data_IF_531316122624
#
_entry.id   IF_531316122624
#
_cell.length_a   1.000
_cell.length_b   1.000
_cell.length_c   1.000
_cell.angle_alpha   90.00
_cell.angle_beta   90.00
_cell.angle_gamma   90.00
#
_symmetry.space_group_name_H-M   'P 1'
#
loop_
_entity.id
_entity.type
_entity.pdbx_description
1 polymer ?
#
# COMPACT_ATOMS: atom_id res chain seq x y z
N UNK A 1 -37.79 -22.47 -10.36
CA UNK A 1 -37.10 -21.08 -11.73
C UNK A 1 -36.24 -20.47 -11.15
N UNK A 2 -34.75 -20.33 -11.53
CA UNK A 2 -33.78 -20.08 -10.57
C UNK A 2 -33.26 -18.63 -11.18
N UNK A 3 -33.23 -17.68 -10.36
CA UNK A 3 -32.29 -16.95 -10.89
C UNK A 3 -31.40 -16.04 -10.89
N UNK A 4 -30.06 -17.41 -11.39
CA UNK A 4 -29.08 -17.00 -11.47
C UNK A 4 -28.30 -15.22 -11.77
N UNK A 5 -28.94 -14.13 -10.97
CA UNK A 5 -28.21 -12.81 -11.84
C UNK A 5 -26.86 -12.74 -11.22
N UNK A 6 -26.29 -13.08 -12.25
CA UNK A 6 -24.81 -12.59 -12.36
C UNK A 6 -24.68 -11.57 -11.96
N UNK A 7 -23.31 -11.42 -10.71
CA UNK A 7 -22.61 -10.37 -10.26
C UNK A 7 -21.63 -10.08 -11.55
N UNK A 8 -21.62 -8.98 -12.28
CA UNK A 8 -20.71 -8.48 -13.60
C UNK A 8 -19.73 -7.38 -12.50
N UNK A 9 -18.52 -7.56 -12.88
CA UNK A 9 -17.17 -7.19 -12.92
C UNK A 9 -17.43 -5.66 -13.38
N UNK A 10 -17.28 -4.46 -13.05
CA UNK A 10 -17.06 -3.22 -14.10
C UNK A 10 -18.41 -2.34 -13.97
N UNK A 11 -19.51 -2.40 -13.05
CA UNK A 11 -20.87 -1.56 -13.62
C UNK A 11 -20.08 -0.62 -13.34
N UNK A 12 -21.42 0.69 -12.83
CA UNK A 12 -21.25 2.19 -13.30
C UNK A 12 -21.00 2.57 -11.58
N UNK A 13 -20.90 1.52 -10.44
CA UNK A 13 -20.27 1.83 -9.27
C UNK A 13 -18.88 1.70 -9.24
N UNK A 14 -18.15 0.77 -9.87
CA UNK A 14 -16.98 0.73 -9.75
C UNK A 14 -16.42 1.86 -10.90
N UNK A 15 -16.76 2.71 -12.02
CA UNK A 15 -16.65 3.44 -12.55
C UNK A 15 -16.52 5.16 -11.88
N UNK A 16 -17.59 5.07 -10.77
CA UNK A 16 -17.70 6.31 -9.84
C UNK A 16 -16.77 5.97 -8.94
N UNK A 17 -16.27 5.03 -8.09
CA UNK A 17 -15.12 4.28 -7.51
C UNK A 17 -14.07 5.03 -8.18
N UNK A 18 -13.47 4.66 -9.37
CA UNK A 18 -12.06 5.25 -9.75
C UNK A 18 -12.38 7.01 -10.09
N UNK A 19 -13.65 7.26 -10.50
CA UNK A 19 -13.82 8.55 -10.34
C UNK A 19 -13.71 8.88 -9.23
N UNK A 20 -14.09 8.90 -8.12
CA UNK A 20 -13.23 9.49 -6.43
C UNK A 20 -12.14 9.19 -6.18
N UNK A 21 -11.81 8.21 -6.22
CA UNK A 21 -10.18 7.63 -6.30
C UNK A 21 -9.38 8.36 -7.10
N UNK A 22 -9.28 8.28 -8.42
CA UNK A 22 -8.57 9.44 -9.22
C UNK A 22 -8.79 10.87 -8.56
N UNK A 23 -10.00 11.77 -8.24
CA UNK A 23 -10.01 12.71 -7.59
C UNK A 23 -9.15 13.25 -6.69
N UNK A 24 -9.39 11.89 -5.51
CA UNK A 24 -8.16 12.66 -4.31
C UNK A 24 -7.00 12.46 -5.20
N UNK A 25 -6.62 11.67 -5.57
CA UNK A 25 -5.28 11.24 -6.20
C UNK A 25 -4.61 12.66 -6.94
N UNK A 26 -5.50 12.84 -7.75
CA UNK A 26 -5.13 14.38 -8.28
C UNK A 26 -5.15 15.66 -7.52
N UNK A 27 -6.22 15.83 -6.28
CA UNK A 27 -5.85 16.72 -5.42
C UNK A 27 -5.03 16.63 -4.41
N UNK A 28 -4.23 15.34 -4.25
CA UNK A 28 -3.39 14.94 -3.61
C UNK A 28 -1.72 15.71 -4.08
N UNK A 29 -1.86 15.52 -5.67
CA UNK A 29 -0.85 15.91 -5.89
C UNK A 29 -0.56 17.80 -5.91
N UNK A 30 -1.56 18.08 -5.58
CA UNK A 30 -1.66 20.22 -5.66
C UNK A 30 -2.00 20.62 -4.52
N UNK A 31 -2.34 20.12 -3.65
CA UNK A 31 -2.62 21.00 -2.36
C UNK A 31 -2.21 19.97 -0.72
N UNK A 32 -2.24 20.67 0.17
CA UNK A 32 -1.76 19.84 0.94
C UNK A 32 -3.04 18.74 1.73
N UNK A 33 -2.77 17.84 1.82
CA UNK A 33 -3.31 16.64 2.53
C UNK A 33 -4.61 17.45 3.72
N UNK A 34 -3.99 17.53 4.92
CA UNK A 34 -4.73 18.82 5.87
C UNK A 34 -5.39 19.56 5.42
N UNK A 35 -6.43 20.32 4.31
CA UNK A 35 -6.69 20.83 3.46
C UNK A 35 -7.78 20.07 2.86
N UNK A 36 -7.52 19.34 2.60
CA UNK A 36 -8.85 17.74 1.71
C UNK A 36 -9.49 18.11 2.20
N UNK A 37 -10.96 18.26 1.33
CA UNK A 37 -12.17 17.89 2.04
C UNK A 37 -13.28 17.00 0.88
N UNK A 38 -14.22 16.78 1.30
CA UNK A 38 -15.41 15.73 0.62
C UNK A 38 -15.73 16.75 -0.15
N UNK A 39 -16.23 18.04 -0.16
CA UNK A 39 -16.74 18.52 -0.82
C UNK A 39 -15.81 19.23 -2.38
N UNK A 40 -15.04 19.12 -2.06
CA UNK A 40 -13.80 19.53 -3.05
C UNK A 40 -13.39 17.88 -4.14
N UNK A 41 -13.42 16.77 -3.22
CA UNK A 41 -13.54 15.92 -3.96
C UNK A 41 -14.93 15.66 -5.18
N UNK A 42 -15.83 15.69 -4.11
CA UNK A 42 -17.15 15.16 -5.04
C UNK A 42 -17.12 16.45 -6.01
N UNK A 43 -16.91 17.17 -6.33
CA UNK A 43 -16.44 18.04 -7.44
C UNK A 43 -15.86 18.05 -8.28
N UNK A 44 -14.66 17.82 -7.84
CA UNK A 44 -13.30 16.78 -9.01
C UNK A 44 -13.97 15.62 -9.65
N UNK A 45 -14.46 14.59 -8.80
CA UNK A 45 -15.18 13.80 -9.07
C UNK A 45 -16.20 14.01 -10.39
N UNK A 46 -17.18 14.83 -9.62
CA UNK A 46 -18.13 15.07 -10.54
C UNK A 46 -19.27 14.17 -9.88
N UNK A 47 -19.43 14.00 -9.07
CA UNK A 47 -20.16 13.39 -8.37
C UNK A 47 -20.58 14.18 -6.75
N UNK A 48 -22.11 14.27 -5.98
CA UNK A 48 -22.46 14.86 -4.83
C UNK A 48 -21.58 14.31 -3.63
N UNK A 49 -21.34 15.32 -2.35
CA UNK A 49 -20.93 14.72 -1.42
C UNK A 49 -21.52 13.34 -0.39
N UNK A 50 -23.04 13.74 -0.77
CA UNK A 50 -24.16 12.49 -0.32
C UNK A 50 -23.42 11.02 -1.05
N UNK A 51 -22.89 11.05 -2.14
CA UNK A 51 -22.31 9.40 -2.88
C UNK A 51 -20.95 9.14 -2.24
N UNK A 52 -20.40 10.09 -1.27
CA UNK A 52 -18.86 9.42 -0.71
C UNK A 52 -19.44 9.47 0.51
N UNK A 53 -20.22 9.66 1.25
CA UNK A 53 -20.63 9.66 2.43
C UNK A 53 -21.40 8.44 2.62
N UNK A 54 -22.28 8.00 1.77
CA UNK A 54 -22.98 7.28 2.04
C UNK A 54 -22.02 5.79 1.68
N UNK A 55 -20.96 5.80 1.46
CA UNK A 55 -20.16 4.83 1.13
C UNK A 55 -18.60 4.68 1.94
N UNK A 56 -17.83 5.64 2.30
CA UNK A 56 -17.27 5.84 3.19
C UNK A 56 -17.55 6.35 4.47
N UNK A 57 -18.61 6.82 4.90
CA UNK A 57 -19.09 7.37 5.95
C UNK A 57 -18.27 9.00 6.48
N UNK A 58 -16.86 8.67 6.14
CA UNK A 58 -16.45 9.89 6.30
C UNK A 58 -15.07 9.83 5.81
N UNK A 59 -14.26 11.30 5.35
CA UNK A 59 -13.07 11.57 4.38
C UNK A 59 -11.72 10.53 4.82
N UNK A 60 -11.37 10.27 6.13
CA UNK A 60 -10.62 9.21 6.56
C UNK A 60 -10.88 7.68 5.88
N UNK A 61 -11.77 7.20 6.02
CA UNK A 61 -12.29 5.64 5.18
C UNK A 61 -11.93 5.97 3.97
N UNK A 62 -12.40 6.85 3.23
CA UNK A 62 -12.12 7.45 1.72
C UNK A 62 -10.84 7.81 1.48
N UNK A 63 -10.17 8.07 2.30
CA UNK A 63 -8.26 8.53 2.30
C UNK A 63 -7.99 6.79 2.58
N UNK A 64 -8.29 6.27 3.23
CA UNK A 64 -7.74 4.67 3.45
C UNK A 64 -7.79 3.89 2.24
N UNK A 65 -9.04 3.89 2.00
CA UNK A 65 -9.61 3.01 0.56
C UNK A 65 -8.86 3.49 -0.31
N UNK A 66 -8.32 4.67 -0.47
CA UNK A 66 -7.23 5.16 -1.74
C UNK A 66 -5.92 5.09 -1.54
N UNK A 67 -5.47 5.04 -0.21
CA UNK A 67 -4.46 3.92 0.44
C UNK A 67 -4.34 3.20 -0.09
N UNK A 68 -5.12 2.12 0.62
CA UNK A 68 -5.16 0.88 0.57
C UNK A 68 -5.14 0.47 -1.17
N UNK A 69 -5.71 1.17 -2.32
CA UNK A 69 -5.58 0.78 -3.27
C UNK A 69 -4.17 1.05 -4.47
N UNK A 70 -3.99 1.86 -3.92
CA UNK A 70 -2.54 2.67 -4.02
C UNK A 70 -1.29 1.58 -4.09
N UNK A 71 -1.49 0.83 -2.46
CA UNK A 71 -0.06 0.37 -2.44
C UNK A 71 -0.59 -1.24 -3.14
N UNK A 72 -1.24 -1.65 -3.60
CA UNK A 72 -0.88 -2.55 -5.52
C UNK A 72 0.35 -2.02 -6.35
N UNK A 73 1.38 -2.56 -6.13
CA UNK A 73 2.41 -2.09 -7.30
C UNK A 73 1.87 -2.39 -9.15
N UNK A 74 2.39 -1.40 -9.23
CA UNK A 74 2.25 -1.21 -10.85
C UNK A 74 2.85 -1.89 -11.53
N UNK A 75 3.83 -2.73 -11.27
CA UNK A 75 5.21 -3.67 -11.93
C UNK A 75 5.36 -4.85 -10.91
N UNK A 76 5.72 -6.02 -11.49
CA UNK A 76 6.16 -6.77 -10.92
C UNK A 76 7.81 -6.68 -10.14
N UNK A 77 7.89 -7.27 -8.73
CA UNK A 77 8.96 -7.05 -7.77
C UNK A 77 9.96 -7.63 -8.87
N UNK A 78 11.92 -6.65 -8.92
CA UNK A 78 12.57 -6.69 -9.47
C UNK A 78 13.27 -8.14 -9.86
N UNK A 79 13.74 -7.82 -10.92
CA UNK A 79 14.04 -9.49 -11.02
C UNK A 79 16.19 -9.02 -11.13
N UNK A 80 16.71 -9.25 -10.30
CA UNK A 80 17.99 -9.01 -10.08
C UNK A 80 18.78 -10.69 -10.54
N UNK A 81 18.42 -11.71 -10.60
CA UNK A 81 18.70 -12.90 -10.72
C UNK A 81 19.03 -13.61 -9.79
N UNK A 82 19.08 -13.01 -8.70
CA UNK A 82 19.33 -13.95 -7.32
C UNK A 82 18.35 -13.78 -5.85
N UNK A 83 17.65 -14.59 -5.38
CA UNK A 83 16.93 -14.27 -3.89
C UNK A 83 17.27 -13.37 -3.44
N UNK A 84 18.44 -13.02 -2.64
CA UNK A 84 19.26 -11.97 -2.21
C UNK A 84 19.11 -10.55 -2.71
N UNK A 85 19.21 -10.67 -3.94
CA UNK A 85 19.73 -9.16 -5.04
C UNK A 85 17.51 -8.30 -4.77
N UNK A 86 16.83 -9.75 -5.37
CA UNK A 86 15.61 -9.37 -5.14
C UNK A 86 15.10 -9.10 -3.78
N UNK A 87 15.17 -9.22 -2.88
CA UNK A 87 14.84 -9.12 -1.56
C UNK A 87 15.55 -7.86 -0.94
N UNK A 88 16.77 -7.79 -1.69
CA UNK A 88 17.21 -6.47 -1.01
C UNK A 88 17.00 -5.08 -2.29
N UNK A 89 16.80 -5.34 -3.52
CA UNK A 89 15.65 -4.38 -4.01
C UNK A 89 14.34 -4.21 -3.37
N UNK A 90 13.60 -5.17 -3.48
CA UNK A 90 12.20 -5.01 -2.83
C UNK A 90 12.27 -3.85 -1.06
N UNK A 91 13.11 -3.91 -0.23
CA UNK A 91 13.75 -3.46 0.63
C UNK A 91 13.78 -2.14 0.48
N UNK A 92 14.86 -2.39 -0.22
CA UNK A 92 14.94 -0.66 -0.76
C UNK A 92 13.98 0.43 -1.51
N UNK A 93 13.47 -0.41 -2.75
CA UNK A 93 11.73 0.47 -2.90
C UNK A 93 10.95 0.48 -1.87
N UNK A 94 10.37 -0.65 -1.37
CA UNK A 94 9.95 -0.47 0.37
C UNK A 94 10.34 1.05 0.90
N UNK A 95 11.50 0.88 1.48
CA UNK A 95 12.56 1.88 2.34
C UNK A 95 11.56 3.35 1.55
N UNK A 96 12.50 3.66 0.50
CA UNK A 96 12.13 4.77 -0.60
C UNK A 96 10.78 5.37 -0.46
N UNK A 97 10.29 3.96 -0.71
CA UNK A 97 8.62 4.99 -1.03
C UNK A 97 7.81 4.91 0.12
N UNK A 98 7.60 4.65 0.95
CA UNK A 98 7.05 4.53 2.72
C UNK A 98 7.48 5.80 3.46
N UNK A 99 8.82 6.35 2.94
CA UNK A 99 10.08 7.51 3.46
C UNK A 99 9.29 8.68 3.07
N UNK A 100 8.79 8.60 1.87
CA UNK A 100 8.39 9.47 0.55
C UNK A 100 6.98 10.52 2.20
N UNK A 101 6.92 11.62 1.64
CA UNK A 101 5.70 12.19 1.88
C UNK A 101 4.48 11.55 1.51
N UNK A 102 4.18 10.87 0.35
CA UNK A 102 3.22 10.24 0.13
C UNK A 102 3.01 8.86 0.41
N UNK A 103 4.05 8.31 1.15
CA UNK A 103 4.09 7.34 1.77
C UNK A 103 3.96 7.25 3.18
N UNK A 104 4.18 8.36 3.59
CA UNK A 104 4.15 8.65 4.85
C UNK A 104 2.52 9.02 5.40
N UNK A 105 1.84 9.69 4.71
CA UNK A 105 0.59 10.43 4.74
C UNK A 105 -0.33 8.85 4.08
N UNK A 106 0.22 8.16 3.01
CA UNK A 106 -0.80 6.83 2.85
C UNK A 106 -0.45 5.98 4.27
N UNK A 107 0.39 5.81 4.79
CA UNK A 107 0.54 4.76 6.15
C UNK A 107 -0.53 5.60 7.60
N UNK A 108 -0.58 6.67 7.52
CA UNK A 108 -1.18 7.52 8.53
C UNK A 108 -2.93 7.42 8.39
N UNK A 109 -3.08 6.99 6.79
CA UNK A 109 -4.31 7.14 6.43
C UNK A 109 -4.80 5.29 6.67
N UNK A 110 -3.67 4.60 6.66
CA UNK A 110 -3.85 3.23 6.84
C UNK A 110 -4.17 2.92 8.27
N UNK A 111 -3.60 3.56 9.11
CA UNK A 111 -4.00 3.54 10.43
C UNK A 111 -5.06 3.79 10.59
N UNK A 112 -5.81 5.30 10.75
CA UNK A 112 -6.95 5.36 11.04
C UNK A 112 -8.23 4.53 10.30
N UNK A 113 -7.51 3.23 9.36
CA UNK A 113 -8.39 2.23 8.71
C UNK A 113 -9.00 1.31 9.44
N UNK A 114 -10.30 0.93 9.37
CA UNK A 114 -11.45 0.07 10.40
C UNK A 114 -10.46 -1.09 9.95
N UNK A 115 -10.20 -1.42 9.09
CA UNK A 115 -9.51 -2.69 8.48
C UNK A 115 -8.12 -3.24 8.88
N UNK A 116 -7.62 -3.85 9.77
CA UNK A 116 -6.71 -3.63 10.06
C UNK A 116 -6.04 -5.69 9.02
N UNK A 117 -4.51 -5.35 8.90
CA UNK A 117 -4.16 -6.22 8.39
C UNK A 117 -4.26 -6.31 6.94
N UNK A 118 -4.66 -5.49 5.68
CA UNK A 118 -4.38 -5.04 4.25
C UNK A 118 -2.58 -5.25 4.27
N UNK A 119 -1.87 -4.14 4.82
CA UNK A 119 -0.81 -4.10 4.30
C UNK A 119 0.18 -5.53 4.44
N UNK A 120 -0.14 -6.31 5.05
CA UNK A 120 0.10 -7.56 5.42
C UNK A 120 -0.08 -8.50 4.05
N UNK A 121 -0.98 -8.78 3.74
CA UNK A 121 -1.57 -9.43 2.87
C UNK A 121 -1.19 -8.76 1.41
N UNK A 122 -0.62 -7.61 1.35
CA UNK A 122 -0.29 -6.74 -0.24
C UNK A 122 1.26 -7.27 -0.13
N UNK A 123 1.88 -7.16 1.08
CA UNK A 123 3.36 -7.22 1.49
C UNK A 123 3.71 -9.21 1.28
N UNK A 124 3.03 -9.63 1.54
CA UNK A 124 3.25 -10.98 1.50
C UNK A 124 3.06 -11.53 0.24
N UNK A 125 1.83 -10.94 -0.67
CA UNK A 125 1.81 -11.55 -2.30
C UNK A 125 2.70 -11.15 -3.06
N UNK A 126 3.32 -9.62 -2.75
CA UNK A 126 5.22 -9.16 -3.59
C UNK A 126 5.80 -10.05 -3.15
N UNK A 127 6.35 -10.79 -1.63
CA UNK A 127 7.32 -11.07 -1.28
C UNK A 127 6.82 -12.73 -1.58
N UNK A 128 5.92 -13.48 -2.20
CA UNK A 128 5.78 -14.74 -2.25
C UNK A 128 5.67 -14.78 -3.79
N UNK A 129 6.20 -13.47 -4.96
CA UNK A 129 6.23 -13.73 -6.09
C UNK A 129 7.97 -13.81 -6.25
N UNK A 130 8.40 -13.17 -5.49
CA UNK A 130 10.07 -13.32 -5.17
C UNK A 130 10.59 -14.78 -4.88
N UNK A 131 9.82 -15.53 -3.47
CA UNK A 131 9.74 -16.52 -3.41
C UNK A 131 9.85 -17.81 -4.45
N UNK A 132 8.75 -17.69 -5.29
CA UNK A 132 8.25 -18.50 -6.15
C UNK A 132 9.17 -18.45 -7.28
N UNK A 133 10.10 -17.33 -7.47
CA UNK A 133 11.15 -17.55 -8.31
C UNK A 133 12.31 -18.17 -8.57
N UNK A 134 12.28 -18.45 -7.16
CA UNK A 134 13.39 -18.94 -6.43
C UNK A 134 13.52 -20.67 -5.49
N UNK A 135 13.40 -21.49 -6.02
CA UNK A 135 12.12 -22.53 -5.16
C UNK A 135 13.26 -23.27 -4.45
N UNK A 136 14.74 -23.59 -5.14
CA UNK A 136 15.70 -24.21 -4.75
C UNK A 136 16.14 -22.93 -3.52
N UNK A 137 16.08 -22.29 -3.42
CA UNK A 137 16.69 -21.51 -2.29
C UNK A 137 16.07 -21.81 -0.75
N UNK A 138 16.73 -21.07 0.21
CA UNK A 138 16.28 -21.03 1.35
C UNK A 138 15.58 -19.67 1.58
N UNK A 139 13.79 -19.98 1.60
CA UNK A 139 12.66 -19.44 1.70
C UNK A 139 12.73 -18.99 3.51
N UNK A 140 12.82 -17.86 3.52
CA UNK A 140 12.92 -16.99 4.96
C UNK A 140 11.48 -16.77 5.45
N UNK A 141 10.39 -16.75 4.66
CA UNK A 141 8.94 -16.82 4.89
C UNK A 141 8.73 -15.65 5.04
N UNK A 142 7.62 -15.36 4.84
CA UNK A 142 6.78 -13.92 4.82
C UNK A 142 6.90 -13.40 6.30
N UNK A 143 6.73 -13.86 7.38
CA UNK A 143 6.56 -13.51 8.57
C UNK A 143 7.97 -13.20 9.00
N UNK A 144 8.73 -13.81 9.17
CA UNK A 144 10.27 -13.26 9.89
C UNK A 144 10.31 -12.20 8.89
N UNK A 145 10.67 -12.15 7.32
CA UNK A 145 10.47 -10.80 6.75
C UNK A 145 9.66 -9.46 7.42
N UNK A 146 8.36 -9.77 7.26
CA UNK A 146 7.75 -8.74 8.43
C UNK A 146 8.52 -8.26 9.99
N UNK A 147 8.43 -8.95 10.45
CA UNK A 147 9.45 -9.02 11.88
C UNK A 147 11.05 -8.61 11.56
N UNK A 148 11.42 -8.74 11.16
CA UNK A 148 12.97 -8.46 10.82
C UNK A 148 13.09 -7.42 9.73
N UNK A 149 12.68 -6.88 8.68
CA UNK A 149 12.60 -5.88 7.94
C UNK A 149 11.61 -4.72 7.87
N UNK A 150 10.26 -4.96 7.54
CA UNK A 150 8.94 -4.05 7.43
C UNK A 150 8.67 -3.71 8.74
N UNK A 151 8.61 -4.33 9.74
CA UNK A 151 8.55 -3.76 10.60
C UNK A 151 9.24 -2.42 11.64
N UNK A 152 10.65 -2.51 11.73
CA UNK A 152 12.00 -1.76 12.12
C UNK A 152 11.62 -0.67 11.07
N UNK A 153 11.21 -0.97 9.46
CA UNK A 153 11.32 0.04 9.23
C UNK A 153 10.16 0.83 9.09
N UNK A 154 8.74 0.87 8.87
CA UNK A 154 7.78 1.25 9.14
C UNK A 154 7.98 1.84 10.80
N UNK A 155 8.98 1.35 11.72
CA UNK A 155 8.58 2.16 12.97
C UNK A 155 9.34 3.01 12.90
N UNK A 156 10.61 3.26 12.41
CA UNK A 156 11.83 4.25 12.28
C UNK A 156 10.69 5.21 11.15
N UNK A 157 9.90 5.32 10.55
CA UNK A 157 9.22 6.18 9.58
C UNK A 157 8.61 6.90 10.01
N UNK A 158 7.44 6.17 10.59
CA UNK A 158 6.48 6.84 12.06
C UNK A 158 6.82 7.65 13.45
N UNK A 159 7.91 6.82 13.82
CA UNK A 159 7.72 6.81 15.19
C UNK A 159 9.07 7.56 16.12
N UNK A 160 10.45 7.19 15.37
CA UNK A 160 11.77 7.72 15.05
C UNK A 160 11.98 8.83 14.08
N UNK A 161 13.10 9.85 15.04
CA UNK A 161 13.41 11.27 14.74
C UNK A 161 14.35 10.74 13.12
N UNK A 162 14.65 9.93 12.92
CA UNK A 162 15.64 9.92 11.59
C UNK A 162 15.22 8.30 11.12
N UNK A 163 15.55 8.59 9.18
CA UNK A 163 14.97 7.03 8.56
C UNK A 163 15.30 6.00 8.99
N UNK A 164 15.56 4.85 8.58
CA UNK A 164 15.90 3.93 9.10
C UNK A 164 16.82 4.02 7.37
N UNK A 165 18.89 3.77 8.06
CA UNK A 165 19.94 4.13 6.93
C UNK A 165 19.76 2.24 6.35
N UNK A 166 20.19 2.69 4.75
CA UNK A 166 20.51 1.55 4.17
C UNK A 166 21.23 1.02 4.50
N UNK A 167 22.14 1.23 4.78
CA UNK A 167 23.50 0.06 5.46
C UNK A 167 22.66 -0.63 6.76
N UNK A 168 21.92 -0.08 7.48
CA UNK A 168 20.90 -1.03 8.63
C UNK A 168 19.85 -1.93 7.63
N UNK A 169 19.23 -1.03 6.83
CA UNK A 169 18.10 -1.85 6.11
C UNK A 169 19.28 -3.38 5.50
N UNK A 170 20.29 -3.05 5.28
CA UNK A 170 21.12 -4.18 4.31
C UNK A 170 21.49 -5.39 5.25
N UNK A 171 21.67 -4.91 6.67
CA UNK A 171 22.05 -5.81 7.90
C UNK A 171 20.63 -6.85 8.36
N UNK A 172 19.05 -5.81 8.45
CA UNK A 172 18.12 -6.76 8.51
C UNK A 172 18.02 -7.69 7.27
N UNK A 173 18.03 -6.85 6.23
CA UNK A 173 17.62 -8.14 5.02
C UNK A 173 18.65 -9.56 5.42
N UNK A 174 20.05 -9.11 5.47
CA UNK A 174 20.85 -10.45 5.63
C UNK A 174 20.39 -11.10 6.92
N UNK A 175 20.03 -10.59 7.60
CA UNK A 175 19.76 -11.51 9.09
C UNK A 175 18.44 -11.72 8.83
N UNK A 176 17.48 -11.67 7.88
CA UNK A 176 16.19 -12.17 7.60
C UNK A 176 16.42 -13.30 6.63
N UNK A 177 17.35 -13.47 5.71
CA UNK A 177 18.13 -14.50 5.15
C UNK A 177 18.96 -15.55 6.14
N UNK A 178 19.70 -15.35 7.05
CA UNK A 178 20.28 -16.35 7.42
C UNK A 178 19.61 -17.22 8.30
N UNK A 179 19.21 -18.22 8.34
CA UNK A 179 18.75 -19.79 8.45
C UNK A 179 19.41 -20.51 9.16
#
# INVERSE_FOLDING_TARGET
>A
MAIKEGLRPGGRSARVQESIHSAVRDLLQTQDRATLTVPQIAARAGVTPSTIYRRWGDLAALLADVAIARMRPDSEPANTGSLRGDLRAWAEQYLDEMSSEPGRNMMRDIQACATPGHCVGIIGAQLQVIFDRYPDEPNPGVERWINLVVAPTVFRILFATAPLEVGELYRLVDMALAQ
#
